data_IF_079646288123
#
_entry.id   IF_079646288123
#
_cell.length_a   1.000
_cell.length_b   1.000
_cell.length_c   1.000
_cell.angle_alpha   90.00
_cell.angle_beta   90.00
_cell.angle_gamma   90.00
#
_symmetry.space_group_name_H-M   'P 1'
#
loop_
_entity.id
_entity.type
_entity.pdbx_description
1 polymer ?
#
# COMPACT_ATOMS: atom_id res chain seq x y z
N UNK A 1 -14.97 -13.69 -57.75
CA UNK A 1 -15.37 -13.00 -56.64
C UNK A 1 -14.76 -13.49 -55.35
N UNK A 2 -14.52 -14.71 -54.81
CA UNK A 2 -13.77 -15.11 -53.76
C UNK A 2 -12.64 -14.50 -53.28
N UNK A 3 -11.47 -14.62 -53.98
CA UNK A 3 -10.43 -13.86 -53.72
C UNK A 3 -10.34 -12.66 -53.53
N UNK A 4 -10.95 -12.15 -54.46
CA UNK A 4 -10.82 -10.78 -53.56
C UNK A 4 -11.20 -10.42 -52.56
N UNK A 5 -12.30 -10.87 -51.90
CA UNK A 5 -12.36 -10.61 -50.57
C UNK A 5 -11.86 -11.13 -49.16
N UNK A 6 -11.42 -12.09 -49.42
CA UNK A 6 -10.08 -12.70 -48.69
C UNK A 6 -9.06 -12.06 -48.61
N UNK A 7 -8.72 -11.00 -49.62
CA UNK A 7 -7.54 -10.46 -50.07
C UNK A 7 -7.41 -8.62 -49.26
N UNK A 8 -9.15 -8.70 -49.04
CA UNK A 8 -9.54 -7.36 -48.40
C UNK A 8 -9.54 -7.79 -47.09
N UNK A 9 -10.15 -9.10 -46.46
CA UNK A 9 -10.43 -9.13 -45.19
C UNK A 9 -9.04 -9.10 -44.42
N UNK A 10 -7.96 -9.77 -45.51
CA UNK A 10 -6.73 -10.24 -44.50
C UNK A 10 -6.21 -8.60 -44.47
N UNK A 11 -5.78 -7.56 -45.31
CA UNK A 11 -5.81 -6.31 -45.31
C UNK A 11 -5.83 -5.27 -44.39
N UNK A 12 -6.93 -5.75 -43.76
CA UNK A 12 -8.50 -4.81 -42.59
C UNK A 12 -7.51 -5.59 -41.20
N UNK A 13 -7.39 -7.09 -41.15
CA UNK A 13 -7.24 -7.33 -40.28
C UNK A 13 -5.72 -7.24 -40.26
N UNK A 14 -5.32 -6.73 -40.64
CA UNK A 14 -3.71 -7.01 -40.60
C UNK A 14 -3.37 -5.21 -40.00
N UNK A 15 -4.16 -4.43 -40.67
CA UNK A 15 -4.17 -2.65 -40.45
C UNK A 15 -4.70 -2.83 -38.77
N UNK A 16 -5.83 -3.94 -38.18
CA UNK A 16 -6.13 -3.97 -37.19
C UNK A 16 -5.23 -4.27 -35.93
N UNK A 17 -4.56 -5.61 -36.12
CA UNK A 17 -3.57 -5.72 -35.63
C UNK A 17 -2.26 -4.64 -35.45
N UNK A 18 -1.98 -4.28 -36.24
CA UNK A 18 -0.61 -3.26 -36.14
C UNK A 18 -1.34 -1.87 -35.62
N UNK A 19 -2.18 -1.45 -35.77
CA UNK A 19 -2.78 -0.21 -34.94
C UNK A 19 -2.88 -0.53 -33.24
N UNK A 20 -3.30 -2.16 -33.00
CA UNK A 20 -3.52 -2.39 -31.35
C UNK A 20 -1.98 -2.67 -31.12
N UNK A 21 -0.84 -3.15 -31.60
CA UNK A 21 0.44 -3.12 -31.72
C UNK A 21 1.20 -1.98 -31.26
N UNK A 22 0.55 -0.75 -32.05
CA UNK A 22 1.26 0.37 -32.33
C UNK A 22 0.14 1.03 -30.45
N UNK A 23 -0.74 0.80 -30.71
CA UNK A 23 -0.92 1.48 -29.32
C UNK A 23 -0.85 0.87 -27.81
N UNK A 24 -0.63 -0.48 -28.09
CA UNK A 24 0.40 -1.35 -26.83
C UNK A 24 1.39 -1.07 -26.29
N UNK A 25 2.18 -0.59 -27.58
CA UNK A 25 3.44 0.09 -27.69
C UNK A 25 3.28 1.54 -26.99
N UNK A 26 2.54 2.24 -27.23
CA UNK A 26 2.70 3.60 -26.97
C UNK A 26 2.16 4.02 -25.64
N UNK A 27 1.30 2.96 -25.28
CA UNK A 27 0.95 2.96 -24.10
C UNK A 27 1.59 2.67 -22.90
N UNK A 28 2.78 1.36 -23.14
CA UNK A 28 3.60 0.55 -22.54
C UNK A 28 4.97 1.79 -22.39
N UNK A 29 4.85 2.54 -23.41
CA UNK A 29 6.02 3.67 -23.39
C UNK A 29 5.35 4.62 -22.90
N UNK A 30 4.73 5.39 -22.78
CA UNK A 30 3.78 6.47 -21.42
C UNK A 30 4.10 6.00 -20.21
N UNK A 31 4.16 4.31 -19.69
CA UNK A 31 4.24 3.98 -18.75
C UNK A 31 5.64 3.99 -18.26
N UNK A 32 6.75 4.57 -18.92
CA UNK A 32 8.25 4.73 -18.64
C UNK A 32 8.21 5.83 -18.17
N UNK A 33 9.26 5.97 -17.02
CA UNK A 33 9.82 7.37 -16.71
C UNK A 33 9.83 8.58 -18.10
N UNK A 34 10.48 8.11 -18.85
CA UNK A 34 10.23 9.22 -19.92
C UNK A 34 8.91 9.30 -20.75
N UNK A 35 7.94 8.51 -20.69
CA UNK A 35 6.55 8.86 -21.23
C UNK A 35 6.41 9.27 -20.12
N UNK A 36 6.34 9.76 -18.96
CA UNK A 36 5.51 10.34 -17.93
C UNK A 36 6.39 11.76 -17.69
N UNK A 37 7.48 11.76 -18.16
CA UNK A 37 8.24 13.43 -18.29
C UNK A 37 7.40 14.11 -19.32
N UNK A 38 7.39 13.36 -20.69
CA UNK A 38 6.73 13.92 -21.57
C UNK A 38 5.20 14.31 -21.26
N UNK A 39 4.46 13.46 -20.44
CA UNK A 39 3.43 13.74 -20.00
C UNK A 39 3.02 14.94 -19.44
N UNK A 40 3.66 14.90 -18.39
CA UNK A 40 3.61 16.01 -17.19
C UNK A 40 4.45 17.28 -18.51
N UNK A 41 5.08 17.27 -19.14
CA UNK A 41 5.29 18.29 -19.99
C UNK A 41 4.42 18.92 -21.23
N UNK A 42 3.55 17.65 -20.86
CA UNK A 42 2.39 18.20 -22.29
C UNK A 42 1.15 18.44 -21.50
N UNK A 43 1.04 19.02 -19.89
CA UNK A 43 0.29 19.37 -19.01
C UNK A 43 -0.70 18.40 -18.89
N UNK A 44 -1.00 17.23 -19.24
CA UNK A 44 -1.51 16.04 -18.76
C UNK A 44 -0.97 15.50 -17.28
N UNK A 45 -2.17 16.48 -16.30
CA UNK A 45 -2.11 16.03 -14.91
C UNK A 45 -2.24 14.57 -14.53
N UNK A 46 -1.52 13.94 -13.30
CA UNK A 46 -1.75 12.66 -13.31
C UNK A 46 -2.69 13.26 -12.53
N UNK A 47 -4.26 11.81 -13.02
CA UNK A 47 -5.33 12.52 -12.45
C UNK A 47 -5.60 12.37 -10.76
N UNK A 48 -4.82 11.65 -10.19
CA UNK A 48 -4.64 11.78 -8.40
C UNK A 48 -4.42 12.95 -7.69
N UNK A 49 -3.84 13.72 -8.76
CA UNK A 49 -3.25 15.00 -7.71
C UNK A 49 -4.45 15.98 -8.00
N UNK A 50 -5.24 15.87 -8.61
CA UNK A 50 -6.90 16.71 -8.80
C UNK A 50 -8.12 16.15 -8.05
N UNK A 51 -8.13 14.56 -7.01
CA UNK A 51 -9.16 14.01 -6.60
C UNK A 51 -9.31 14.93 -5.23
N UNK A 52 -10.75 15.40 -5.25
CA UNK A 52 -11.03 15.93 -3.67
C UNK A 52 -11.03 14.78 -2.91
N UNK A 53 -10.65 15.11 -1.74
CA UNK A 53 -10.18 14.47 -0.63
C UNK A 53 -11.40 13.37 0.05
N UNK A 54 -12.62 13.92 -0.51
CA UNK A 54 -14.24 13.25 0.18
C UNK A 54 -14.69 12.37 -1.04
N UNK A 55 -14.51 12.37 -2.11
CA UNK A 55 -14.08 11.39 -3.31
C UNK A 55 -13.55 10.57 -2.79
N UNK A 56 -12.05 10.27 -2.09
CA UNK A 56 -11.26 9.54 -1.91
C UNK A 56 -11.92 8.48 -0.54
N UNK A 57 -12.35 9.51 0.26
CA UNK A 57 -12.93 9.07 1.56
C UNK A 57 -14.25 8.17 1.61
N UNK A 58 -14.58 8.30 0.65
CA UNK A 58 -15.99 7.87 0.18
C UNK A 58 -15.69 6.24 -0.63
N UNK A 59 -14.64 6.41 -1.40
CA UNK A 59 -14.19 5.17 -1.93
C UNK A 59 -13.29 4.27 -1.13
N UNK A 60 -12.71 4.52 -0.28
CA UNK A 60 -11.73 4.44 1.04
C UNK A 60 -12.82 3.49 2.36
N UNK A 61 -13.85 4.39 2.46
CA UNK A 61 -15.34 4.22 3.15
C UNK A 61 -16.16 2.50 2.08
N UNK A 62 -16.19 2.89 1.27
CA UNK A 62 -16.75 1.80 0.55
C UNK A 62 -16.12 0.48 0.22
N UNK A 63 -14.73 0.63 0.52
CA UNK A 63 -13.40 -1.13 0.03
C UNK A 63 -13.89 -0.98 1.32
N UNK A 64 -13.32 -0.38 3.04
CA UNK A 64 -13.54 -0.76 3.94
C UNK A 64 -14.50 -1.80 4.50
N UNK A 65 -15.49 -0.69 4.03
CA UNK A 65 -16.88 -1.52 4.75
C UNK A 65 -17.02 -3.06 4.28
N UNK A 66 -16.30 -3.58 2.80
CA UNK A 66 -16.22 -5.10 2.54
C UNK A 66 -15.12 -5.70 3.45
N UNK A 67 -14.83 -5.15 4.16
CA UNK A 67 -13.16 -5.70 4.99
C UNK A 67 -13.37 -5.96 5.86
N UNK A 68 -13.86 -5.04 6.90
CA UNK A 68 -14.37 -4.71 8.56
C UNK A 68 -15.55 -5.90 8.95
N UNK A 69 -15.07 -6.49 9.96
CA UNK A 69 -15.69 -6.71 10.20
C UNK A 69 -16.93 -6.94 11.37
N UNK A 70 -17.60 -7.52 12.05
CA UNK A 70 -18.99 -6.85 12.91
C UNK A 70 -18.72 -6.51 14.38
N UNK A 71 -17.34 -6.87 15.10
CA UNK A 71 -17.45 -7.26 16.39
C UNK A 71 -16.27 -5.76 16.34
N UNK A 72 -16.22 -5.23 17.64
CA UNK A 72 -15.11 -4.01 17.65
C UNK A 72 -14.00 -4.41 18.05
N UNK A 73 -12.62 -3.89 17.69
CA UNK A 73 -11.38 -3.94 18.29
C UNK A 73 -11.21 -4.08 19.64
N UNK A 74 -10.65 -4.76 20.53
CA UNK A 74 -10.31 -4.93 21.76
C UNK A 74 -9.65 -3.69 21.85
N UNK A 75 -8.30 -3.27 21.31
CA UNK A 75 -7.21 -2.46 21.11
C UNK A 75 -7.06 -1.63 19.43
N UNK A 76 -6.66 -0.94 19.56
CA UNK A 76 -6.43 -0.26 17.99
C UNK A 76 -5.12 0.10 17.53
N UNK A 77 -4.14 -0.32 17.81
CA UNK A 77 -3.04 -0.32 17.94
C UNK A 77 -2.36 0.24 16.62
N UNK A 78 -1.47 1.68 16.78
CA UNK A 78 -0.71 2.09 15.72
C UNK A 78 0.49 3.13 16.05
N UNK A 79 1.33 1.87 16.54
CA UNK A 79 2.75 2.40 16.58
C UNK A 79 3.13 3.49 17.61
N UNK A 80 2.00 3.77 18.42
CA UNK A 80 2.56 4.44 19.61
C UNK A 80 1.20 5.81 19.28
N UNK A 81 0.76 6.04 18.37
CA UNK A 81 -0.04 6.94 17.96
C UNK A 81 -1.44 6.46 18.36
N UNK A 82 -2.57 7.19 18.45
CA UNK A 82 -3.62 6.81 18.19
C UNK A 82 -4.52 7.21 16.69
N UNK A 83 -5.00 6.39 16.32
CA UNK A 83 -5.67 6.81 15.04
C UNK A 83 -7.30 7.48 15.34
N UNK A 84 -7.56 8.38 13.99
CA UNK A 84 -8.72 9.36 15.00
C UNK A 84 -8.26 10.26 15.70
N UNK A 85 -7.45 10.45 16.14
CA UNK A 85 -7.32 11.11 16.77
C UNK A 85 -5.46 12.11 16.97
N UNK A 86 -4.53 11.16 16.39
CA UNK A 86 -3.33 11.86 16.31
C UNK A 86 -3.56 13.03 15.11
N UNK A 87 -2.72 14.33 15.23
CA UNK A 87 -3.06 14.86 14.02
C UNK A 87 -2.04 14.79 13.37
N UNK A 88 -1.62 15.66 11.73
CA UNK A 88 -1.21 15.90 11.11
C UNK A 88 0.37 16.68 11.41
N UNK A 89 0.27 17.58 12.52
CA UNK A 89 0.94 18.03 13.37
C UNK A 89 1.82 17.76 14.67
N UNK A 90 1.10 16.62 15.40
CA UNK A 90 1.82 15.93 16.24
C UNK A 90 2.77 14.73 15.81
N UNK A 91 2.41 14.39 14.23
CA UNK A 91 3.01 13.31 13.68
C UNK A 91 4.23 13.44 13.43
N UNK A 92 4.62 14.95 12.30
CA UNK A 92 5.30 15.72 11.64
C UNK A 92 6.31 16.30 13.43
N UNK A 93 5.89 16.82 13.82
CA UNK A 93 6.52 17.37 15.37
C UNK A 93 7.47 15.56 15.79
N UNK A 94 6.76 15.23 16.16
CA UNK A 94 7.07 13.65 16.49
C UNK A 94 8.72 13.74 15.89
N UNK A 95 8.42 13.09 14.63
CA UNK A 95 9.08 12.82 13.29
C UNK A 95 10.57 14.05 13.44
N UNK A 96 10.10 15.05 13.39
CA UNK A 96 11.21 15.94 13.47
C UNK A 96 11.83 15.86 14.82
N UNK A 97 11.70 16.04 16.19
CA UNK A 97 12.05 15.59 17.25
C UNK A 97 12.55 14.61 17.03
N UNK A 98 12.73 13.32 16.40
CA UNK A 98 13.30 12.28 16.41
C UNK A 98 14.29 12.11 15.19
N UNK A 99 14.57 13.36 14.52
CA UNK A 99 15.58 13.43 13.57
C UNK A 99 15.13 12.63 12.23
N UNK A 100 13.85 12.47 11.91
CA UNK A 100 13.47 11.31 10.96
C UNK A 100 12.82 12.34 9.91
N UNK A 101 13.70 12.17 8.51
CA UNK A 101 13.06 12.92 7.33
C UNK A 101 11.54 12.51 6.64
N UNK A 102 10.52 13.64 6.72
CA UNK A 102 9.29 12.96 6.07
C UNK A 102 9.20 13.97 4.74
N UNK A 103 8.76 13.21 3.99
CA UNK A 103 7.99 14.25 2.41
C UNK A 103 6.79 14.47 3.12
N UNK A 104 6.15 15.84 2.71
CA UNK A 104 4.29 15.81 2.73
C UNK A 104 4.37 15.66 1.03
N UNK A 105 3.08 15.05 1.06
CA UNK A 105 2.49 14.34 -0.08
C UNK A 105 0.99 14.66 0.06
N UNK A 106 0.66 14.96 -1.15
CA UNK A 106 -0.72 15.63 -1.10
C UNK A 106 -1.43 14.67 -2.47
N UNK A 107 -2.31 13.68 -2.56
CA UNK A 107 -2.69 13.10 -3.80
C UNK A 107 -4.14 12.22 -3.09
N UNK A 108 -5.28 13.62 -3.47
CA UNK A 108 -6.42 13.18 -2.84
C UNK A 108 -6.20 13.22 -1.20
N UNK A 109 -5.29 12.45 -0.82
CA UNK A 109 -5.60 12.75 0.81
C UNK A 109 -4.12 13.65 0.92
N UNK A 110 -4.21 13.76 2.47
CA UNK A 110 -2.84 14.34 2.81
C UNK A 110 -1.53 13.21 3.28
N UNK A 111 -0.52 13.20 3.79
CA UNK A 111 0.14 11.93 3.73
C UNK A 111 1.94 12.40 3.92
N UNK A 112 2.10 12.06 5.06
CA UNK A 112 3.82 11.75 5.54
C UNK A 112 4.35 10.57 4.96
N UNK A 113 4.94 10.83 4.43
CA UNK A 113 5.91 10.07 4.01
C UNK A 113 7.47 9.52 4.65
N UNK A 114 7.69 9.14 5.60
CA UNK A 114 9.46 9.24 6.26
C UNK A 114 10.10 7.83 5.45
N UNK A 115 11.39 7.81 5.47
CA UNK A 115 11.97 7.16 4.84
C UNK A 115 13.28 6.46 6.46
N UNK A 116 14.17 5.18 6.15
CA UNK A 116 15.12 4.88 7.04
C UNK A 116 14.56 5.06 8.81
N UNK A 117 13.18 4.93 9.06
CA UNK A 117 12.83 5.19 10.48
C UNK A 117 13.29 3.86 11.60
N UNK A 118 14.34 3.87 12.50
CA UNK A 118 14.49 3.12 13.48
C UNK A 118 13.36 2.54 13.84
N UNK A 119 13.36 1.03 14.36
CA UNK A 119 12.04 0.51 14.82
C UNK A 119 11.83 0.84 16.33
N UNK A 120 13.17 1.28 17.09
CA UNK A 120 12.68 2.09 18.41
C UNK A 120 11.90 2.98 18.32
N UNK A 121 11.81 3.70 17.66
CA UNK A 121 10.73 5.05 17.45
C UNK A 121 9.33 4.77 17.23
N UNK A 122 9.14 3.55 16.74
CA UNK A 122 7.80 2.85 16.66
C UNK A 122 7.50 2.17 17.14
N UNK A 123 8.02 2.00 18.43
CA UNK A 123 7.58 1.34 19.85
C UNK A 123 7.77 -0.50 19.52
N UNK A 124 8.53 -0.87 18.27
CA UNK A 124 8.94 -2.79 17.75
C UNK A 124 9.82 -2.80 18.13
N UNK A 125 10.05 -3.90 17.95
CA UNK A 125 11.39 -4.56 18.06
C UNK A 125 11.53 -4.80 16.46
N UNK A 126 13.53 -4.78 16.08
CA UNK A 126 13.48 -5.41 14.44
C UNK A 126 14.23 -4.31 14.11
N UNK A 127 14.35 -4.60 12.28
CA UNK A 127 15.21 -3.79 11.48
C UNK A 127 14.56 -2.48 11.22
N UNK A 128 15.55 -1.42 11.37
CA UNK A 128 14.65 -0.35 10.54
C UNK A 128 13.78 -0.55 9.08
N UNK A 129 12.93 0.60 9.84
CA UNK A 129 11.66 0.40 8.52
C UNK A 129 12.22 1.56 6.93
N UNK A 130 12.29 0.81 6.00
CA UNK A 130 12.71 1.45 5.04
C UNK A 130 11.43 2.34 4.33
N UNK A 131 10.52 2.63 4.91
CA UNK A 131 9.65 3.81 4.89
C UNK A 131 8.30 3.65 5.61
N UNK A 132 7.59 4.33 5.80
CA UNK A 132 6.10 4.54 6.92
C UNK A 132 5.53 5.83 6.46
N UNK A 133 4.53 5.29 5.92
CA UNK A 133 3.39 6.37 5.51
C UNK A 133 2.30 6.48 6.43
N UNK A 134 1.97 7.84 7.06
CA UNK A 134 0.93 8.07 8.02
C UNK A 134 0.15 8.45 6.58
N UNK A 135 -1.13 8.50 6.80
CA UNK A 135 -2.06 9.19 6.09
C UNK A 135 -3.46 10.18 6.82
N UNK A 136 -4.04 10.94 6.35
CA UNK A 136 -4.55 11.99 7.01
C UNK A 136 -5.71 12.32 6.62
N UNK A 137 -7.14 11.78 7.18
CA UNK A 137 -8.91 12.84 6.78
C UNK A 137 -8.54 14.23 6.49
N UNK A 138 -9.81 14.35 5.63
CA UNK A 138 -9.50 16.15 5.60
C UNK A 138 -10.06 16.78 6.67
N UNK A 139 -10.31 16.33 7.62
CA UNK A 139 -10.05 17.11 9.17
C UNK A 139 -8.49 16.95 9.50
N UNK A 140 -7.91 16.59 9.07
CA UNK A 140 -5.78 15.83 9.37
C UNK A 140 -5.52 15.10 10.07
N UNK A 141 -6.98 14.34 11.21
CA UNK A 141 -6.46 13.31 12.11
C UNK A 141 -5.85 11.96 10.93
N UNK A 142 -5.08 11.37 12.06
CA UNK A 142 -4.74 9.74 11.33
C UNK A 142 -5.89 8.72 11.09
N UNK A 143 -5.86 8.33 10.17
CA UNK A 143 -6.70 7.20 9.63
C UNK A 143 -5.96 5.89 9.09
N UNK A 144 -5.00 6.04 8.76
CA UNK A 144 -3.45 4.95 8.59
C UNK A 144 -2.41 5.15 9.02
N UNK A 145 -2.14 3.78 8.94
CA UNK A 145 -0.11 4.02 8.87
C UNK A 145 0.12 2.37 7.79
N UNK A 146 0.89 2.55 6.99
CA UNK A 146 1.29 1.75 6.28
C UNK A 146 2.99 1.57 6.74
N UNK A 147 3.65 0.85 7.26
CA UNK A 147 4.77 0.62 7.09
C UNK A 147 5.43 -0.37 6.25
N UNK A 148 6.52 0.00 5.83
CA UNK A 148 7.21 -1.23 4.61
C UNK A 148 9.25 -1.55 4.97
N UNK A 149 9.05 -2.80 5.18
CA UNK A 149 10.53 -3.47 5.38
C UNK A 149 11.00 -3.90 4.09
N UNK A 150 11.86 -3.63 3.50
CA UNK A 150 11.91 -3.77 1.80
C UNK A 150 13.48 -4.68 2.04
N UNK A 151 13.96 -5.23 0.79
CA UNK A 151 15.38 -6.02 0.50
C UNK A 151 15.87 -6.32 1.87
N UNK A 152 14.86 -7.29 2.54
CA UNK A 152 15.28 -7.83 3.69
C UNK A 152 16.47 -9.34 3.93
N UNK A 153 17.05 -9.83 4.11
CA UNK A 153 17.12 -10.95 4.30
C UNK A 153 16.23 -12.03 4.84
N UNK A 154 16.68 -13.49 4.74
CA UNK A 154 15.65 -14.45 4.80
C UNK A 154 15.47 -14.34 6.77
N UNK A 155 15.93 -14.02 7.06
CA UNK A 155 16.65 -13.80 8.90
C UNK A 155 15.60 -12.43 9.12
N UNK A 156 15.90 -11.54 8.69
CA UNK A 156 15.08 -10.20 9.23
C UNK A 156 13.54 -10.61 8.37
N UNK A 157 13.29 -10.78 7.42
CA UNK A 157 11.90 -11.14 7.57
C UNK A 157 11.24 -12.11 7.97
N UNK A 158 11.67 -13.14 8.96
CA UNK A 158 11.26 -13.69 9.54
C UNK A 158 10.83 -13.50 11.15
N UNK A 159 11.68 -12.70 11.06
CA UNK A 159 11.92 -11.94 12.69
C UNK A 159 11.19 -10.98 12.52
N UNK A 160 10.96 -9.67 11.03
CA UNK A 160 9.74 -9.11 11.13
C UNK A 160 8.87 -9.43 10.82
N UNK A 161 8.49 -10.45 10.60
CA UNK A 161 7.11 -11.24 10.51
C UNK A 161 6.52 -11.76 12.31
N UNK A 162 7.50 -12.29 12.46
CA UNK A 162 6.95 -12.88 13.56
C UNK A 162 6.57 -11.37 14.60
N UNK A 163 7.74 -10.30 14.68
CA UNK A 163 7.41 -9.22 15.54
C UNK A 163 6.00 -8.50 15.41
N UNK A 164 5.55 -8.42 14.25
CA UNK A 164 3.98 -7.60 14.12
C UNK A 164 3.04 -8.53 14.13
N UNK A 165 3.11 -9.83 14.20
CA UNK A 165 2.19 -10.71 14.44
C UNK A 165 2.47 -11.04 15.99
N UNK A 166 3.48 -11.21 16.77
CA UNK A 166 3.43 -11.21 18.06
C UNK A 166 2.46 -9.65 18.58
N UNK A 167 3.11 -8.86 18.16
CA UNK A 167 2.08 -7.49 18.99
C UNK A 167 0.59 -7.50 18.57
N UNK A 168 0.32 -7.81 17.34
CA UNK A 168 -1.02 -7.97 17.05
C UNK A 168 -1.52 -9.02 17.81
N UNK A 169 -1.11 -10.03 17.89
CA UNK A 169 -1.69 -11.35 18.50
C UNK A 169 -2.11 -11.05 19.80
N UNK A 170 -0.66 -10.13 20.52
CA UNK A 170 -1.08 -9.43 21.73
C UNK A 170 -2.44 -8.32 22.06
N UNK A 171 -2.42 -7.43 21.08
CA UNK A 171 -3.22 -6.13 21.81
C UNK A 171 -4.67 -7.02 21.19
N UNK A 172 -5.06 -7.72 20.14
CA UNK A 172 -6.06 -8.42 19.43
C UNK A 172 -6.59 -9.67 19.37
N UNK A 173 -5.55 -10.53 19.85
CA UNK A 173 -5.92 -12.13 19.83
C UNK A 173 -6.05 -12.68 18.66
N UNK A 174 -6.70 -13.66 18.18
CA UNK A 174 -6.24 -14.64 17.34
C UNK A 174 -6.56 -13.75 16.10
N UNK A 175 -5.90 -14.04 15.06
CA UNK A 175 -6.31 -13.34 13.57
C UNK A 175 -8.12 -13.97 12.75
N UNK A 176 -8.67 -12.93 12.25
CA UNK A 176 -9.66 -12.79 11.72
C UNK A 176 -9.51 -13.85 10.45
N UNK A 177 -8.29 -13.70 9.50
CA UNK A 177 -8.01 -14.52 8.45
C UNK A 177 -6.57 -14.85 8.50
N UNK A 178 -6.36 -15.60 7.17
CA UNK A 178 -4.89 -15.91 7.21
C UNK A 178 -5.02 -16.26 5.96
N UNK A 179 -3.81 -16.11 4.73
CA UNK A 179 -3.61 -15.91 3.32
C UNK A 179 -2.19 -16.92 2.86
N UNK A 180 -2.12 -17.80 2.23
CA UNK A 180 -0.54 -18.26 1.60
C UNK A 180 -0.07 -19.33 2.88
N UNK A 181 1.16 -19.10 2.69
CA UNK A 181 1.77 -19.98 3.59
C UNK A 181 2.80 -19.12 4.60
N UNK A 182 1.99 -18.90 5.57
CA UNK A 182 2.69 -18.15 7.05
C UNK A 182 3.25 -18.75 7.66
N UNK A 183 3.78 -19.88 7.34
CA UNK A 183 5.46 -20.36 7.69
C UNK A 183 6.59 -19.88 7.20
N UNK A 184 6.36 -19.26 6.05
CA UNK A 184 7.14 -18.19 5.22
C UNK A 184 8.16 -19.38 4.48
N UNK A 185 8.08 -20.59 4.55
CA UNK A 185 8.81 -21.25 3.99
C UNK A 185 8.90 -21.22 1.99
N UNK A 186 7.58 -21.10 1.71
CA UNK A 186 7.31 -21.29 0.46
C UNK A 186 7.82 -19.79 -0.38
N UNK A 187 7.74 -18.61 0.53
CA UNK A 187 8.10 -17.55 0.62
C UNK A 187 9.61 -17.15 0.40
N UNK A 188 10.51 -18.03 1.08
CA UNK A 188 11.82 -18.07 0.80
C UNK A 188 12.40 -18.53 -0.32
N UNK A 189 11.33 -19.84 -0.66
CA UNK A 189 11.76 -20.57 -1.87
C UNK A 189 11.70 -20.12 -3.33
N UNK A 190 10.39 -19.52 -3.26
CA UNK A 190 10.28 -18.93 -4.79
C UNK A 190 9.32 -17.75 -4.88
N UNK A 191 10.30 -16.49 -5.73
CA UNK A 191 9.83 -15.43 -6.01
C UNK A 191 7.95 -15.46 -6.25
N UNK A 192 7.73 -14.21 -5.64
CA UNK A 192 5.56 -13.87 -6.52
C UNK A 192 5.41 -15.17 -5.41
N UNK A 193 5.81 -15.20 -3.76
CA UNK A 193 5.15 -15.82 -3.30
C UNK A 193 4.91 -14.89 -2.02
N UNK A 194 3.26 -14.98 -1.23
CA UNK A 194 2.90 -14.00 -0.57
C UNK A 194 2.26 -14.78 0.61
N UNK A 195 2.34 -14.24 1.95
CA UNK A 195 2.26 -14.75 2.59
C UNK A 195 0.83 -13.30 3.69
N UNK A 196 -0.32 -13.50 4.34
CA UNK A 196 -0.92 -12.39 4.90
C UNK A 196 -1.65 -12.80 5.96
N UNK A 197 -1.44 -12.54 7.45
CA UNK A 197 -2.27 -12.00 8.36
C UNK A 197 -3.23 -10.98 8.63
N UNK A 198 -4.54 -11.07 8.88
CA UNK A 198 -5.50 -10.31 8.60
C UNK A 198 -6.51 -10.05 10.04
N UNK A 199 -6.66 -8.86 10.67
CA UNK A 199 -7.35 -8.64 11.56
C UNK A 199 -8.64 -7.84 11.44
N UNK A 200 -9.77 -8.30 11.31
CA UNK A 200 -10.62 -7.28 10.98
C UNK A 200 -11.90 -7.27 11.48
N UNK A 201 -12.02 -6.06 12.40
CA UNK A 201 -13.11 -5.35 13.43
C UNK A 201 -13.75 -4.55 13.00
N UNK A 202 -14.87 -4.33 13.23
CA UNK A 202 -15.87 -2.88 12.43
C UNK A 202 -15.70 -1.69 12.88
N UNK A 203 -14.69 -1.43 13.48
CA UNK A 203 -14.03 0.20 14.16
C UNK A 203 -12.32 0.22 13.46
N UNK A 204 -11.62 -0.93 13.50
CA UNK A 204 -10.14 -1.17 13.18
C UNK A 204 -9.75 -2.79 12.20
N UNK A 205 -9.08 -2.15 11.33
CA UNK A 205 -8.17 -2.88 10.18
C UNK A 205 -6.81 -3.05 10.14
N UNK A 206 -5.95 -4.02 10.80
CA UNK A 206 -4.79 -4.77 10.57
C UNK A 206 -4.16 -5.24 9.73
N UNK A 207 -3.32 -5.58 9.03
CA UNK A 207 -2.72 -6.53 8.03
C UNK A 207 -1.39 -6.89 8.15
N UNK A 208 -0.78 -7.55 8.23
CA UNK A 208 0.73 -8.15 8.16
C UNK A 208 0.68 -8.95 6.70
N UNK A 209 1.62 -8.26 5.77
CA UNK A 209 2.01 -9.16 4.74
C UNK A 209 3.23 -9.33 4.42
N UNK A 210 4.10 -10.67 4.46
CA UNK A 210 5.27 -10.58 3.42
C UNK A 210 4.97 -11.04 1.94
N UNK A 211 6.12 -10.96 1.67
CA UNK A 211 6.25 -11.16 -0.05
C UNK A 211 7.52 -11.07 -0.70
N UNK A 212 7.77 -12.34 -1.47
CA UNK A 212 9.08 -11.96 -2.16
C UNK A 212 8.85 -11.72 -3.42
N UNK A 213 9.15 -10.84 -3.98
CA UNK A 213 9.12 -9.62 -5.22
C UNK A 213 9.91 -10.20 -6.13
N UNK A 214 10.30 -10.76 -7.60
CA UNK A 214 11.44 -10.52 -8.63
C UNK A 214 12.83 -9.49 -8.47
N UNK A 215 12.29 -8.59 -8.36
CA UNK A 215 13.26 -6.88 -8.03
C UNK A 215 13.06 -6.31 -7.20
N UNK A 216 12.10 -6.48 -5.93
CA UNK A 216 12.14 -6.32 -5.18
C UNK A 216 12.69 -6.56 -3.59
N UNK A 217 13.06 -8.18 -3.58
CA UNK A 217 13.64 -9.17 -2.81
C UNK A 217 12.31 -8.81 -2.18
N UNK A 218 12.75 -9.99 -0.39
CA UNK A 218 11.58 -10.25 0.63
C UNK A 218 11.21 -8.90 1.18
N UNK A 219 9.91 -8.60 1.76
CA UNK A 219 9.39 -7.34 2.36
C UNK A 219 8.73 -8.09 3.25
N UNK A 220 8.11 -7.27 4.52
CA UNK A 220 6.90 -7.68 5.10
C UNK A 220 6.38 -5.69 5.09
N UNK A 221 5.06 -6.14 4.97
CA UNK A 221 4.51 -4.96 4.61
C UNK A 221 3.45 -4.87 6.45
N UNK A 222 3.32 -3.91 7.47
CA UNK A 222 2.15 -3.72 8.10
C UNK A 222 1.76 -2.50 7.54
N UNK A 223 0.07 -2.85 7.90
CA UNK A 223 -0.84 -1.84 7.25
C UNK A 223 -2.01 -1.91 9.12
N UNK A 224 -2.21 -0.05 9.09
CA UNK A 224 -3.19 -0.39 10.64
C UNK A 224 -3.84 0.87 10.31
N UNK A 225 -5.44 0.46 10.31
CA UNK A 225 -6.71 1.57 9.79
C UNK A 225 -7.67 1.83 10.59
N UNK A 226 -7.96 3.03 10.51
CA UNK A 226 -9.40 3.45 11.33
C UNK A 226 -10.41 2.84 10.43
N UNK A 227 -11.26 1.65 10.94
CA UNK A 227 -12.58 1.38 9.93
C UNK A 227 -13.96 1.74 10.56
N UNK A 228 -13.86 3.22 10.99
CA UNK A 228 -14.83 4.10 11.83
C UNK A 228 -15.71 4.79 10.65
N UNK A 229 -16.81 4.45 10.29
CA UNK A 229 -17.32 5.50 9.16
C UNK A 229 -17.20 6.96 9.57
N UNK A 230 -17.15 7.70 8.34
CA UNK A 230 -17.28 9.12 8.74
C UNK A 230 -18.38 9.45 9.14
N UNK A 231 -18.88 10.60 9.85
CA UNK A 231 -20.02 10.66 10.29
C UNK A 231 -20.05 12.29 9.38
#
# INVERSE_FOLDING_TARGET
MLQLAAARSTRIMAGLIAATCVSVAAIGWLHTSHGRQLLAKLGVPCPVDTVDSNVVLSMRSNAISRQRGSIAAPDRPALGLQLDRSTESEVAEQMTRDNVHCDEISRGFRYLRCRGVPAQLLRTNGPPVSEIWFSFKPDRTLMAINLYRRDMTESETRQSWRIALQSLRQALGVPTAMTGDTTLTSLMEKPVAVARVEYAYSDYVATVTASHLPYGGLAVREQYMSATTAH
#
